data_IF_980977189787
#
_entry.id   IF_980977189787
#
_cell.length_a   1.000
_cell.length_b   1.000
_cell.length_c   1.000
_cell.angle_alpha   90.00
_cell.angle_beta   90.00
_cell.angle_gamma   90.00
#
_symmetry.space_group_name_H-M   'P 1'
#
loop_
_entity.id
_entity.type
_entity.pdbx_description
1 polymer ?
#
# COMPACT_ATOMS: atom_id res chain seq x y z
N UNK A 1 -21.76 10.57 2.14
CA UNK A 1 -21.07 10.80 0.62
C UNK A 1 -19.95 9.95 0.98
N UNK A 2 -20.24 9.17 -0.04
CA UNK A 2 -18.61 8.12 -0.22
C UNK A 2 -17.62 8.90 -0.84
N UNK A 3 -16.37 8.28 -0.12
CA UNK A 3 -15.00 9.06 -0.34
C UNK A 3 -14.52 7.55 -1.39
N UNK A 4 -13.74 8.36 -2.65
CA UNK A 4 -13.28 7.54 -3.73
C UNK A 4 -12.20 8.06 -3.63
N UNK A 5 -11.00 7.17 -3.56
CA UNK A 5 -9.42 7.16 -3.55
C UNK A 5 -9.11 6.60 -5.18
N UNK A 6 -8.10 7.64 -5.73
CA UNK A 6 -7.64 7.26 -7.06
C UNK A 6 -5.80 7.43 -6.57
N UNK A 7 -5.12 6.10 -7.12
CA UNK A 7 -3.82 6.53 -6.66
C UNK A 7 -3.31 5.79 -8.24
N UNK A 8 -2.33 6.32 -8.54
CA UNK A 8 -1.33 5.94 -9.79
C UNK A 8 -0.11 5.95 -9.19
N UNK A 9 0.53 4.80 -9.18
CA UNK A 9 1.78 4.32 -8.86
C UNK A 9 2.54 3.62 -10.21
N UNK A 10 3.96 3.93 -10.45
CA UNK A 10 4.48 3.38 -11.59
C UNK A 10 5.24 2.20 -11.03
N UNK A 11 5.29 1.40 -12.15
CA UNK A 11 6.41 -0.23 -11.59
C UNK A 11 7.81 0.41 -11.38
N UNK A 12 8.65 -0.05 -10.01
CA UNK A 12 9.48 0.38 -9.98
C UNK A 12 10.49 -1.27 -9.79
N UNK A 13 12.21 -0.70 -10.15
CA UNK A 13 12.75 -1.52 -9.98
C UNK A 13 13.62 -1.88 -8.66
N UNK A 14 13.72 -2.95 -7.77
CA UNK A 14 14.95 -2.87 -6.64
C UNK A 14 16.00 -1.96 -6.50
N UNK A 15 16.07 -1.08 -5.51
CA UNK A 15 16.86 -0.46 -5.42
C UNK A 15 16.56 1.39 -6.03
N UNK A 16 15.54 1.45 -6.89
CA UNK A 16 15.26 2.36 -7.12
C UNK A 16 13.95 3.12 -6.27
N UNK A 17 13.58 4.63 -6.87
CA UNK A 17 12.48 5.21 -5.92
C UNK A 17 10.84 4.93 -6.92
N UNK A 18 10.07 4.53 -6.10
CA UNK A 18 8.54 4.21 -6.47
C UNK A 18 8.21 5.73 -6.44
N UNK A 19 7.40 5.78 -7.71
CA UNK A 19 7.18 6.97 -7.24
C UNK A 19 5.50 6.92 -7.77
N UNK A 20 4.47 7.80 -6.92
CA UNK A 20 3.67 7.62 -6.79
C UNK A 20 2.83 9.15 -6.95
N UNK A 21 1.28 9.23 -7.17
CA UNK A 21 0.44 10.36 -6.87
C UNK A 21 -1.14 9.38 -6.45
N UNK A 22 -1.79 10.38 -5.58
CA UNK A 22 -2.88 9.95 -4.81
C UNK A 22 -3.98 11.24 -5.81
N UNK A 23 -5.17 11.02 -5.42
CA UNK A 23 -6.62 12.11 -5.54
C UNK A 23 -7.57 11.45 -4.45
N UNK A 24 -8.15 12.34 -4.03
CA UNK A 24 -9.68 11.75 -3.41
C UNK A 24 -10.82 12.71 -3.58
N UNK A 25 -11.74 11.68 -3.74
CA UNK A 25 -12.80 12.81 -4.23
C UNK A 25 -14.06 12.33 -3.44
N UNK A 26 -14.84 13.17 -2.93
CA UNK A 26 -16.17 13.21 -1.86
C UNK A 26 -15.20 13.39 -0.28
N UNK A 27 -14.43 13.95 -0.34
CA UNK A 27 -14.00 13.95 0.84
C UNK A 27 -15.09 14.58 2.14
N UNK A 28 -15.13 13.94 3.17
CA UNK A 28 -15.71 14.36 4.37
C UNK A 28 -15.26 15.20 5.28
N UNK A 29 -16.26 16.23 6.07
CA UNK A 29 -15.30 17.06 6.78
C UNK A 29 -15.00 16.19 8.23
N UNK A 30 -15.48 14.74 8.30
CA UNK A 30 -15.15 14.13 9.44
C UNK A 30 -13.58 13.18 9.33
N UNK A 31 -13.35 13.03 8.15
CA UNK A 31 -11.55 12.46 8.25
C UNK A 31 -10.49 13.44 8.87
N UNK A 32 -10.11 13.02 9.92
CA UNK A 32 -9.37 13.13 10.75
C UNK A 32 -7.68 13.25 10.39
N UNK A 33 -7.36 11.99 9.96
CA UNK A 33 -6.03 11.92 9.26
C UNK A 33 -6.22 11.00 8.01
N UNK A 34 -5.44 11.54 6.93
CA UNK A 34 -4.66 10.04 6.24
C UNK A 34 -3.43 10.03 6.05
N UNK A 35 -3.16 8.65 5.69
CA UNK A 35 -2.15 7.98 6.08
C UNK A 35 -1.89 7.29 4.50
N UNK A 36 -0.76 7.38 3.71
CA UNK A 36 -0.48 6.36 2.56
C UNK A 36 1.20 6.29 2.74
N UNK A 37 1.20 4.73 2.54
CA UNK A 37 2.10 4.24 3.02
C UNK A 37 2.55 2.71 1.85
N UNK A 38 3.52 2.64 1.39
CA UNK A 38 4.39 1.68 0.53
C UNK A 38 4.06 0.43 1.60
N UNK A 39 3.70 -0.79 1.74
CA UNK A 39 3.91 -2.15 2.21
C UNK A 39 4.57 -3.19 1.76
N UNK A 40 5.00 -4.15 1.94
CA UNK A 40 5.57 -5.29 1.20
C UNK A 40 5.73 -6.63 2.43
N UNK A 41 5.11 -7.50 1.73
CA UNK A 41 4.26 -8.77 2.38
C UNK A 41 4.64 -9.89 1.86
N UNK A 42 5.10 -11.12 2.00
CA UNK A 42 5.42 -12.69 1.72
C UNK A 42 4.05 -13.18 2.48
N UNK A 43 3.71 -14.13 1.60
CA UNK A 43 2.62 -14.94 2.28
C UNK A 43 2.99 -16.61 1.50
N UNK A 44 3.00 -17.50 2.31
CA UNK A 44 2.92 -18.85 2.09
C UNK A 44 1.72 -19.72 2.37
N UNK A 45 1.78 -20.18 1.47
CA UNK A 45 0.74 -21.45 1.45
C UNK A 45 0.87 -22.64 1.29
N UNK A 46 0.05 -23.86 2.52
CA UNK A 46 1.02 -25.05 2.60
C UNK A 46 -0.08 -25.52 3.19
N UNK A 47 -0.57 -27.20 2.57
CA UNK A 47 -1.45 -27.73 3.25
C UNK A 47 -0.68 -29.13 4.50
N UNK A 48 -1.67 -28.80 5.38
CA UNK A 48 -1.49 -29.19 6.67
C UNK A 48 -2.54 -30.22 6.86
N UNK A 49 -2.45 -31.59 6.77
CA UNK A 49 -3.43 -32.65 6.90
C UNK A 49 -4.17 -32.28 5.73
N UNK A 50 -5.66 -32.08 5.85
CA UNK A 50 -6.77 -32.04 5.25
C UNK A 50 -7.11 -30.21 4.76
N UNK A 51 -6.57 -29.52 5.76
CA UNK A 51 -6.58 -27.63 5.44
C UNK A 51 -5.10 -27.52 4.96
N UNK A 52 -6.00 -26.26 4.11
CA UNK A 52 -4.70 -25.07 3.81
C UNK A 52 -5.14 -23.80 4.32
N UNK A 53 -3.61 -23.77 4.78
CA UNK A 53 -3.38 -22.64 5.54
C UNK A 53 -2.19 -21.32 4.69
N UNK A 54 -2.62 -20.17 4.78
CA UNK A 54 -1.71 -19.09 4.50
C UNK A 54 -0.85 -18.40 5.70
N UNK A 55 0.44 -18.30 5.61
CA UNK A 55 0.62 -17.40 6.52
C UNK A 55 1.44 -16.32 5.51
N UNK A 56 1.11 -14.75 6.23
CA UNK A 56 1.69 -13.48 6.07
C UNK A 56 2.62 -12.89 7.06
N UNK A 57 3.56 -12.03 6.10
CA UNK A 57 4.43 -11.60 7.03
C UNK A 57 4.54 -10.06 6.30
N UNK A 58 4.45 -9.08 6.94
CA UNK A 58 4.72 -7.56 6.46
C UNK A 58 6.21 -7.31 7.14
N UNK A 59 7.15 -7.26 6.02
CA UNK A 59 8.57 -7.03 6.40
C UNK A 59 9.38 -5.67 5.67
N UNK A 60 8.46 -5.00 5.34
CA UNK A 60 8.28 -3.35 4.40
C UNK A 60 7.07 -2.74 4.75
N UNK A 61 7.39 -1.32 5.40
CA UNK A 61 6.57 -0.53 5.28
C UNK A 61 6.84 1.25 5.52
N UNK A 62 6.79 1.56 4.31
CA UNK A 62 6.97 2.69 4.25
C UNK A 62 6.07 4.17 4.36
N UNK A 63 5.70 5.20 5.27
CA UNK A 63 4.90 6.52 5.44
C UNK A 63 5.50 7.36 4.12
N UNK A 64 4.73 7.50 2.88
CA UNK A 64 5.13 7.81 2.15
C UNK A 64 4.74 9.63 2.50
N UNK A 65 3.21 9.29 3.42
CA UNK A 65 2.73 10.74 3.36
C UNK A 65 1.75 10.70 4.22
N UNK A 66 1.75 11.52 5.64
CA UNK A 66 0.46 11.73 6.71
C UNK A 66 -0.09 12.83 6.94
N UNK A 67 -0.96 13.66 6.87
CA UNK A 67 -1.58 14.56 7.17
C UNK A 67 -2.79 14.53 8.13
N UNK A 68 -2.63 15.32 8.67
CA UNK A 68 -4.00 15.89 9.51
C UNK A 68 -4.83 17.23 8.83
N UNK A 69 -4.21 18.31 8.24
CA UNK A 69 -5.07 18.84 7.59
C UNK A 69 -5.86 18.42 6.08
N UNK A 70 -6.99 19.07 5.92
CA UNK A 70 -7.99 18.60 5.19
C UNK A 70 -7.53 19.19 3.75
N UNK A 71 -6.95 20.08 4.07
CA UNK A 71 -6.91 21.22 2.97
C UNK A 71 -5.83 20.68 1.79
N UNK A 72 -4.77 19.39 2.48
CA UNK A 72 -3.78 18.59 1.96
C UNK A 72 -4.19 17.41 1.59
N UNK A 73 -5.52 16.98 1.95
CA UNK A 73 -5.48 15.55 1.57
C UNK A 73 -6.25 15.17 0.33
N UNK A 74 -6.86 16.25 -0.44
CA UNK A 74 -7.28 16.03 -1.93
C UNK A 74 -6.81 15.24 -2.75
N UNK A 75 -4.98 16.13 -3.11
CA UNK A 75 -4.60 15.61 -3.59
C UNK A 75 -2.64 15.53 -3.50
N UNK A 76 -1.95 14.58 -3.67
CA UNK A 76 -0.57 15.01 -3.69
C UNK A 76 0.28 13.65 -4.17
N UNK A 77 1.61 13.66 -4.00
CA UNK A 77 2.41 12.69 -4.78
C UNK A 77 3.32 12.50 -3.39
N UNK A 78 4.24 11.77 -4.00
CA UNK A 78 5.38 11.80 -3.68
C UNK A 78 6.16 10.30 -3.77
N UNK A 79 7.32 10.14 -3.22
CA UNK A 79 8.13 8.98 -3.35
C UNK A 79 8.97 7.65 -2.33
N UNK A 80 8.96 6.66 -2.33
CA UNK A 80 9.12 5.70 -1.38
C UNK A 80 10.72 4.97 -2.06
N UNK A 81 11.64 5.24 -1.33
CA UNK A 81 12.74 4.58 -1.56
C UNK A 81 12.22 2.65 -1.42
N UNK A 82 13.00 1.93 -2.89
CA UNK A 82 12.36 0.31 -2.68
C UNK A 82 14.38 -0.10 -2.53
N UNK A 83 14.34 -0.68 -0.69
CA UNK A 83 15.80 -0.81 -0.89
C UNK A 83 16.17 -2.27 -1.67
N UNK A 84 17.83 -2.37 -2.25
CA UNK A 84 17.87 -3.27 -2.95
C UNK A 84 18.11 -4.58 -2.52
N UNK A 85 17.80 -4.90 -1.09
CA UNK A 85 18.78 -5.90 -0.09
C UNK A 85 16.66 -6.63 -0.36
N UNK A 86 15.67 -5.94 -0.80
CA UNK A 86 14.31 -7.02 -0.20
C UNK A 86 13.99 -7.20 -1.34
N UNK A 87 13.48 -8.39 -1.63
CA UNK A 87 12.75 -8.87 -2.51
C UNK A 87 11.82 -7.90 -3.17
N UNK A 88 12.16 -8.52 -4.91
CA UNK A 88 10.68 -7.64 -5.69
C UNK A 88 9.82 -8.51 -5.37
N UNK A 89 8.28 -8.35 -6.57
CA UNK A 89 7.14 -9.12 -6.50
C UNK A 89 7.22 -10.16 -6.67
N UNK A 90 6.46 -11.22 -6.82
CA UNK A 90 7.08 -12.65 -6.96
C UNK A 90 5.63 -13.04 -6.42
N UNK A 91 5.32 -14.32 -7.74
CA UNK A 91 4.11 -15.49 -7.09
C UNK A 91 4.35 -16.85 -8.33
N UNK A 92 4.90 -17.40 -7.29
CA UNK A 92 5.18 -18.98 -7.26
C UNK A 92 3.86 -19.89 -7.07
N UNK A 93 2.40 -19.45 -6.48
CA UNK A 93 1.29 -19.69 -6.45
C UNK A 93 0.88 -20.08 -4.94
N UNK A 94 1.76 -20.85 -4.36
CA UNK A 94 2.01 -21.10 -3.21
C UNK A 94 2.73 -19.91 -2.03
N UNK A 95 4.12 -19.44 -2.69
CA UNK A 95 4.37 -18.06 -2.17
C UNK A 95 4.54 -16.80 -2.94
N UNK A 96 4.23 -15.65 -2.33
CA UNK A 96 4.02 -14.53 -2.82
C UNK A 96 5.09 -13.37 -2.32
N UNK A 97 5.16 -12.49 -2.37
CA UNK A 97 5.62 -11.38 -2.36
C UNK A 97 4.84 -10.38 -3.08
N UNK A 98 4.03 -9.87 -2.13
CA UNK A 98 2.89 -8.66 -2.71
C UNK A 98 3.52 -7.04 -2.30
N UNK A 99 3.91 -6.04 -3.06
CA UNK A 99 3.92 -4.65 -2.82
C UNK A 99 2.79 -3.90 -2.93
N UNK A 100 2.77 -3.22 -2.04
CA UNK A 100 1.07 -2.45 -2.24
C UNK A 100 1.20 -0.75 -1.69
N UNK A 101 0.68 -0.28 -2.43
CA UNK A 101 0.12 0.97 -1.46
C UNK A 101 -1.14 0.77 -0.63
N UNK A 102 -0.94 1.22 0.21
CA UNK A 102 -2.18 1.45 1.29
C UNK A 102 -2.52 3.02 1.66
N UNK A 103 -3.80 3.13 1.56
CA UNK A 103 -4.76 4.29 2.13
C UNK A 103 -5.46 4.20 3.30
N UNK A 104 -5.10 4.84 4.28
CA UNK A 104 -5.50 5.16 5.38
C UNK A 104 -6.02 5.96 5.78
N UNK A 105 -7.72 6.00 6.18
CA UNK A 105 -8.29 7.03 6.59
C UNK A 105 -8.93 7.26 8.04
N UNK A 106 -8.58 7.91 8.99
CA UNK A 106 -9.45 7.99 9.82
C UNK A 106 -10.62 8.63 9.91
N UNK A 107 -11.75 8.10 10.39
CA UNK A 107 -13.42 8.96 10.05
C UNK A 107 -13.84 7.99 11.73
N UNK A 108 -14.04 9.29 12.54
CA UNK A 108 -14.86 9.40 13.73
C UNK A 108 -16.04 9.04 13.77
N UNK A 109 -16.54 7.74 14.46
CA UNK A 109 -18.06 7.12 14.19
C UNK A 109 -18.38 5.90 13.24
N UNK A 110 -17.52 6.09 12.13
CA UNK A 110 -17.72 5.71 10.67
C UNK A 110 -16.41 4.39 10.90
N UNK A 111 -17.06 3.51 9.57
CA UNK A 111 -16.18 3.00 9.52
C UNK A 111 -14.44 3.63 8.80
N UNK A 112 -13.44 3.15 9.15
CA UNK A 112 -12.28 3.61 8.53
C UNK A 112 -11.92 3.45 6.85
N UNK A 113 -10.51 4.40 6.11
CA UNK A 113 -10.72 4.00 5.10
C UNK A 113 -9.79 3.21 5.34
N UNK A 114 -9.51 2.06 4.06
CA UNK A 114 -8.50 1.26 4.27
C UNK A 114 -8.40 0.38 3.13
N UNK A 115 -7.77 1.16 2.07
CA UNK A 115 -7.91 0.66 0.54
C UNK A 115 -6.52 0.30 0.53
N UNK A 116 -6.36 -1.00 -0.73
CA UNK A 116 -4.96 -1.36 -0.91
C UNK A 116 -5.42 -1.44 -2.58
N UNK A 117 -3.78 -0.55 -2.98
CA UNK A 117 -3.62 -0.97 -4.57
C UNK A 117 -1.99 -1.81 -4.66
N UNK A 118 -2.31 -2.65 -5.56
CA UNK A 118 -1.15 -3.89 -5.90
C UNK A 118 -0.31 -2.98 -6.90
N UNK A 119 1.50 -2.91 -6.64
CA UNK A 119 1.99 -2.25 -7.23
C UNK A 119 3.05 -3.57 -7.84
N UNK A 120 3.61 -3.30 -9.32
CA UNK A 120 4.85 -3.91 -9.71
C UNK A 120 6.26 -3.43 -8.82
N UNK A 121 7.23 -3.96 -8.15
CA UNK A 121 8.78 -3.88 -7.85
C UNK A 121 9.57 -4.99 -8.79
N UNK A 122 10.27 -5.12 -9.48
CA UNK A 122 11.07 -5.57 -10.47
C UNK A 122 11.83 -6.15 -9.95
N UNK A 123 12.81 -7.12 -10.61
CA UNK A 123 14.15 -7.30 -10.01
C UNK A 123 14.99 -5.82 -10.32
N UNK A 124 16.10 -5.72 -9.57
CA UNK A 124 17.16 -4.71 -10.31
C UNK A 124 17.58 -4.72 -11.34
N UNK A 125 17.20 -3.75 -12.03
CA UNK A 125 17.50 -3.32 -13.94
C UNK A 125 19.64 -4.02 -14.22
#
# INVERSE_FOLDING_TARGET
PRITVTVNAHPAHSGDSLKLSWRMAGLSNRLQMLTIAIEAEESATYRQGTNTHTDTALFYRYIVYQTSSRLEMHTGSGACPIPAHLPPSFDSGNNKINWRVRVLGDIPWWPDIDDSYVIQVHPKA
#
